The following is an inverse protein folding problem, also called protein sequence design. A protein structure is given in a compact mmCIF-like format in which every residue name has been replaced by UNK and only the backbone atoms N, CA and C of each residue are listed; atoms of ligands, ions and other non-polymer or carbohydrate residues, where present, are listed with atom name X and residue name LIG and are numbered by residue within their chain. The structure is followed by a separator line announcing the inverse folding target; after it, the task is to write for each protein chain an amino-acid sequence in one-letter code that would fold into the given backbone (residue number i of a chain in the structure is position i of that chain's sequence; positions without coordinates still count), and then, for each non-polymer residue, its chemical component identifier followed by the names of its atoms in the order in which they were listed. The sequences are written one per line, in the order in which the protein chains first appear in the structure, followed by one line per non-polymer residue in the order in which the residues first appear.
data_IF_925871553917
#
_entry.id   IF_925871553917
#
_cell.length_a   1.000
_cell.length_b   1.000
_cell.length_c   1.000
_cell.angle_alpha   90.00
_cell.angle_beta   90.00
_cell.angle_gamma   90.00
#
_symmetry.space_group_name_H-M   'P 1'
#
loop_
_entity.id
_entity.type
_entity.pdbx_description
1 polymer ?
#
# COMPACT_ATOMS: atom_id res chain seq x y z
N UNK A 1 3.97 9.37 -30.81
CA UNK A 1 3.48 9.44 -29.41
C UNK A 1 2.23 9.05 -29.30
N UNK A 2 2.31 7.91 -28.28
CA UNK A 2 0.71 7.28 -28.69
C UNK A 2 -0.21 8.22 -27.79
N UNK A 3 -1.55 8.09 -28.58
CA UNK A 3 -2.44 9.40 -27.40
C UNK A 3 -2.66 9.02 -26.29
N UNK A 4 -2.80 7.99 -25.69
CA UNK A 4 -2.26 7.55 -24.00
C UNK A 4 -0.90 7.73 -23.38
N UNK A 5 -0.62 7.74 -23.92
CA UNK A 5 0.98 8.28 -23.50
C UNK A 5 1.25 9.70 -22.81
N UNK A 6 0.43 10.20 -23.92
CA UNK A 6 0.05 11.83 -23.76
C UNK A 6 -0.45 12.12 -23.06
N UNK A 7 -2.02 11.39 -22.37
CA UNK A 7 -2.70 11.67 -21.42
C UNK A 7 -1.83 11.35 -19.87
N UNK A 8 -1.06 10.61 -19.28
CA UNK A 8 -0.65 9.87 -18.46
C UNK A 8 0.15 11.29 -18.49
N UNK A 9 0.96 11.35 -19.29
CA UNK A 9 2.22 12.65 -18.85
C UNK A 9 1.73 13.87 -18.35
N UNK A 10 0.33 14.04 -19.28
CA UNK A 10 -0.18 15.36 -18.71
C UNK A 10 -1.10 15.87 -17.60
N UNK A 11 -1.24 14.58 -16.75
CA UNK A 11 -2.02 13.88 -16.23
C UNK A 11 -0.75 14.19 -14.46
N UNK A 12 0.21 13.39 -15.11
CA UNK A 12 1.18 13.51 -14.20
C UNK A 12 2.00 14.97 -13.92
N UNK A 13 2.26 15.72 -14.89
CA UNK A 13 2.51 17.29 -15.09
C UNK A 13 1.43 18.23 -14.23
N UNK A 14 0.06 17.52 -14.30
CA UNK A 14 -0.84 18.63 -13.47
C UNK A 14 -0.65 18.26 -12.30
N UNK A 15 -0.63 17.01 -11.99
CA UNK A 15 -0.31 16.51 -10.46
C UNK A 15 0.64 16.49 -9.66
N UNK A 16 1.66 16.92 -10.19
CA UNK A 16 3.16 16.47 -10.11
C UNK A 16 3.49 15.48 -9.41
N UNK A 17 2.86 13.96 -10.61
CA UNK A 17 3.35 12.79 -10.18
C UNK A 17 4.53 12.65 -11.17
N UNK A 18 5.27 11.77 -10.54
CA UNK A 18 6.55 11.00 -11.63
C UNK A 18 5.79 9.94 -12.30
N UNK A 19 5.46 9.86 -13.39
CA UNK A 19 5.30 8.71 -14.06
C UNK A 19 5.69 7.32 -14.07
N UNK A 20 7.23 7.23 -14.05
CA UNK A 20 7.93 6.19 -13.78
C UNK A 20 8.50 5.72 -12.95
N UNK A 21 8.02 6.64 -11.43
CA UNK A 21 8.04 5.95 -10.33
C UNK A 21 7.49 4.88 -9.94
N UNK A 22 8.11 3.52 -9.50
CA UNK A 22 7.27 2.18 -8.55
C UNK A 22 5.95 2.73 -8.02
N UNK A 23 5.35 1.71 -8.39
CA UNK A 23 3.51 1.76 -7.84
C UNK A 23 3.20 0.48 -7.41
N UNK A 24 2.02 0.44 -6.27
CA UNK A 24 1.32 -0.61 -6.20
C UNK A 24 -0.11 -0.51 -6.20
N UNK A 25 -1.27 -1.33 -6.88
CA UNK A 25 -2.57 -0.83 -6.62
C UNK A 25 -3.03 -1.43 -5.28
N UNK A 26 -4.24 -1.26 -4.73
CA UNK A 26 -4.78 -1.97 -3.16
C UNK A 26 -5.79 -1.75 -3.73
N UNK A 27 -7.12 -2.77 -3.60
CA UNK A 27 -7.97 -3.13 -3.78
C UNK A 27 -8.92 -2.67 -2.21
N UNK A 28 -9.82 -2.01 -1.85
CA UNK A 28 -10.48 -2.26 -0.84
C UNK A 28 -11.88 -2.67 -1.47
N UNK A 29 -12.92 -3.73 -0.47
CA UNK A 29 -13.86 -4.18 -0.97
C UNK A 29 -14.25 -4.30 0.47
N UNK A 30 -15.68 -3.07 0.41
CA UNK A 30 -16.18 -2.80 2.02
C UNK A 30 -17.43 -4.00 1.71
N UNK A 31 -17.43 -4.66 2.66
CA UNK A 31 -18.19 -6.64 3.15
C UNK A 31 -19.41 -5.54 3.65
N UNK A 32 -20.47 -5.08 3.42
CA UNK A 32 -21.17 -4.87 4.32
C UNK A 32 -22.91 -5.54 3.17
N UNK A 33 -23.44 -5.71 4.36
CA UNK A 33 -24.74 -6.60 4.17
C UNK A 33 -26.29 -5.57 3.79
N UNK A 34 -26.56 -6.46 2.59
CA UNK A 34 -27.92 -5.71 1.20
C UNK A 34 -28.21 -4.76 1.51
N UNK A 35 -28.19 -3.95 2.22
CA UNK A 35 -29.30 -2.22 2.59
C UNK A 35 -28.95 -1.36 1.36
N UNK A 36 -29.08 -1.27 0.12
CA UNK A 36 -28.60 -0.35 -0.50
C UNK A 36 -28.32 1.05 -0.44
N UNK A 37 -29.39 1.54 0.30
CA UNK A 37 -28.85 3.29 0.82
C UNK A 37 -27.97 3.19 1.97
N UNK A 38 -27.26 2.89 2.95
CA UNK A 38 -25.99 2.71 3.91
C UNK A 38 -25.10 2.14 3.06
N UNK A 39 -25.06 1.31 2.24
CA UNK A 39 -23.80 0.73 1.74
C UNK A 39 -23.15 2.37 0.51
N UNK A 40 -23.66 2.85 0.20
CA UNK A 40 -23.12 3.79 -0.34
C UNK A 40 -21.98 5.09 0.49
N UNK A 41 -22.92 5.52 1.84
CA UNK A 41 -22.58 5.86 2.46
C UNK A 41 -21.28 5.49 3.49
N UNK A 42 -21.14 4.41 3.23
CA UNK A 42 -20.23 3.40 4.05
C UNK A 42 -18.96 3.56 2.86
N UNK A 43 -19.22 3.29 1.80
CA UNK A 43 -17.77 3.52 0.86
C UNK A 43 -17.32 4.63 0.78
N UNK A 44 -18.47 5.48 0.92
CA UNK A 44 -17.77 7.25 0.94
C UNK A 44 -17.14 7.52 2.03
N UNK A 45 -17.49 7.11 3.06
CA UNK A 45 -16.83 7.45 4.56
C UNK A 45 -15.58 6.39 4.94
N UNK A 46 -15.17 5.34 4.13
CA UNK A 46 -13.83 4.45 3.87
C UNK A 46 -12.93 5.02 2.50
N UNK A 47 -13.63 5.50 2.37
CA UNK A 47 -12.98 6.33 0.57
C UNK A 47 -12.44 7.58 1.77
N UNK A 48 -12.86 8.16 2.45
CA UNK A 48 -12.72 9.64 2.68
C UNK A 48 -11.31 9.51 3.82
N UNK A 49 -11.39 8.42 4.42
CA UNK A 49 -10.70 8.09 5.18
C UNK A 49 -9.09 7.35 4.44
N UNK A 50 -9.20 6.75 3.36
CA UNK A 50 -8.38 6.68 2.51
C UNK A 50 -7.42 7.64 1.96
N UNK A 51 -8.09 8.77 1.24
CA UNK A 51 -7.82 10.07 1.06
C UNK A 51 -7.27 10.87 2.24
N UNK A 52 -7.26 10.12 3.56
CA UNK A 52 -6.76 11.24 4.67
C UNK A 52 -5.40 10.60 4.76
N UNK A 53 -5.31 9.89 4.84
CA UNK A 53 -4.11 8.70 5.19
C UNK A 53 -2.93 8.52 4.12
N UNK A 54 -3.71 8.64 2.58
CA UNK A 54 -2.69 8.04 1.28
C UNK A 54 -3.07 9.63 0.90
N UNK A 55 -3.75 10.20 0.17
CA UNK A 55 -3.74 11.36 -0.85
C UNK A 55 -3.01 12.29 0.02
N UNK A 56 -3.67 12.79 0.89
CA UNK A 56 -3.24 14.20 2.03
C UNK A 56 -1.65 13.39 2.56
N UNK A 57 -1.04 12.76 2.52
CA UNK A 57 0.03 12.55 2.95
C UNK A 57 1.14 12.43 1.23
N UNK A 58 0.69 12.81 0.62
CA UNK A 58 1.11 12.42 -0.93
C UNK A 58 1.62 11.52 -1.11
N UNK A 59 1.35 10.21 -0.45
CA UNK A 59 1.58 8.54 -0.35
C UNK A 59 1.16 7.57 -1.58
N UNK A 60 -0.07 8.34 -2.35
CA UNK A 60 -0.69 7.62 -3.34
C UNK A 60 -1.66 8.60 -3.70
N UNK A 61 -2.84 7.84 -4.36
CA UNK A 61 -3.98 8.32 -5.00
C UNK A 61 -4.85 7.17 -4.73
N UNK A 62 -6.57 7.80 -4.51
CA UNK A 62 -7.74 7.31 -3.94
C UNK A 62 -8.78 7.43 -5.20
N UNK A 63 -9.02 6.48 -5.45
CA UNK A 63 -10.77 6.60 -6.69
C UNK A 63 -10.96 5.36 -6.41
N UNK A 64 -12.73 5.34 -6.93
CA UNK A 64 -13.82 4.11 -6.93
C UNK A 64 -13.88 3.76 -7.99
N UNK A 65 -13.31 2.34 -8.82
CA UNK A 65 -13.91 1.78 -9.96
C UNK A 65 -15.26 1.59 -10.71
N UNK A 66 -15.07 0.96 -12.00
CA UNK A 66 -16.44 0.93 -12.28
C UNK A 66 -17.54 0.24 -12.03
N UNK A 67 -16.63 -0.73 -10.63
CA UNK A 67 -17.10 -1.60 -9.95
C UNK A 67 -17.43 -1.26 -8.74
N UNK A 68 -17.43 0.06 -8.23
CA UNK A 68 -17.94 0.44 -6.96
C UNK A 68 -16.79 0.49 -5.86
N UNK A 69 -15.40 -0.47 -6.14
CA UNK A 69 -14.72 -0.78 -5.04
C UNK A 69 -13.69 0.58 -5.19
N UNK A 70 -13.50 0.71 -3.98
CA UNK A 70 -11.98 1.38 -3.66
C UNK A 70 -11.12 1.03 -4.02
N UNK A 71 -10.19 1.67 -5.00
CA UNK A 71 -9.12 1.34 -5.75
C UNK A 71 -7.87 2.44 -4.91
N UNK A 72 -6.58 2.20 -4.61
CA UNK A 72 -5.27 3.08 -3.89
C UNK A 72 -4.50 2.84 -4.56
N UNK A 73 -4.11 3.85 -5.37
CA UNK A 73 -2.58 3.87 -5.71
C UNK A 73 -1.53 4.39 -4.90
N UNK A 74 -0.64 3.25 -4.55
CA UNK A 74 0.56 3.75 -3.47
C UNK A 74 1.65 3.70 -4.21
N UNK A 75 2.19 4.99 -3.79
CA UNK A 75 3.60 5.12 -4.33
C UNK A 75 4.89 4.76 -3.84
N UNK A 76 5.80 3.77 -4.05
CA UNK A 76 6.82 3.72 -3.61
C UNK A 76 8.05 4.68 -3.57
N UNK A 77 8.26 4.86 -2.20
CA UNK A 77 9.10 5.39 -1.45
C UNK A 77 10.10 5.00 -0.90
N UNK A 78 11.19 4.55 -0.86
CA UNK A 78 12.02 4.41 -0.18
C UNK A 78 12.47 4.98 1.36
N UNK A 79 11.89 6.19 1.55
CA UNK A 79 12.43 7.02 2.38
C UNK A 79 10.72 7.36 3.47
N UNK A 80 9.82 6.79 2.68
CA UNK A 80 8.40 7.23 3.31
C UNK A 80 8.12 5.78 3.95
N UNK A 81 8.18 4.93 4.18
CA UNK A 81 7.82 3.33 4.68
C UNK A 81 7.07 2.31 3.56
N UNK A 82 7.29 1.53 3.45
CA UNK A 82 6.33 0.15 3.07
C UNK A 82 4.92 0.53 2.27
N UNK A 83 4.26 0.19 1.68
CA UNK A 83 2.84 0.32 0.73
C UNK A 83 2.21 -0.65 1.90
N UNK A 84 2.87 -1.83 2.11
CA UNK A 84 2.08 -2.63 3.43
C UNK A 84 1.97 -2.15 4.67
N UNK A 85 2.87 -1.48 5.47
CA UNK A 85 2.70 -1.00 6.48
C UNK A 85 1.66 0.12 6.30
N UNK A 86 1.59 1.18 5.21
CA UNK A 86 0.24 2.00 5.20
C UNK A 86 -0.93 1.32 4.95
N UNK A 87 -0.91 -0.22 4.15
CA UNK A 87 -2.15 -0.59 3.97
C UNK A 87 -2.38 -1.33 5.43
N UNK A 88 -1.78 -2.08 6.10
CA UNK A 88 -2.08 -2.13 7.36
C UNK A 88 -2.49 -1.23 8.93
N UNK A 89 -1.46 0.33 8.57
CA UNK A 89 -2.26 1.23 8.99
C UNK A 89 -4.08 1.29 9.07
N UNK A 90 -3.86 1.62 7.47
CA UNK A 90 -5.12 2.05 7.33
C UNK A 90 -6.59 0.91 7.50
N UNK A 91 -6.15 -0.80 7.10
CA UNK A 91 -7.13 -1.36 7.72
C UNK A 91 -7.43 -1.96 9.30
N UNK A 92 -6.13 -1.35 10.13
CA UNK A 92 -6.42 -1.30 11.38
C UNK A 92 -7.21 -0.16 11.79
N UNK A 93 -7.27 1.07 11.03
CA UNK A 93 -8.20 2.13 11.52
C UNK A 93 -9.44 1.35 10.76
N UNK A 94 -9.84 0.95 9.68
CA UNK A 94 -11.19 0.89 9.46
C UNK A 94 -11.96 -0.31 9.97
N UNK A 95 -10.99 -1.39 10.59
CA UNK A 95 -11.31 -2.53 11.81
C UNK A 95 -12.00 -1.77 13.23
N UNK A 96 -11.32 -0.61 13.27
CA UNK A 96 -11.84 0.13 14.68
C UNK A 96 -12.96 0.48 14.27
N UNK A 97 -13.21 1.35 13.28
CA UNK A 97 -14.14 2.10 12.66
C UNK A 97 -15.39 0.89 12.35
N UNK A 98 -15.26 0.41 11.99
CA UNK A 98 -16.27 -0.76 11.29
C UNK A 98 -16.68 -2.36 11.83
N UNK A 99 -17.52 -2.77 11.94
CA UNK A 99 -18.23 -4.07 12.82
C UNK A 99 -17.76 -5.17 11.59
N UNK A 100 -18.09 -4.92 10.89
CA UNK A 100 -17.55 -5.72 9.17
C UNK A 100 -16.25 -5.53 8.95
N UNK A 101 -15.45 -6.33 8.05
CA UNK A 101 -13.79 -5.84 7.74
C UNK A 101 -14.00 -6.02 6.58
N UNK A 102 -13.47 -4.76 6.04
CA UNK A 102 -13.25 -4.78 5.21
C UNK A 102 -11.97 -4.93 4.00
N UNK A 103 -12.30 -6.12 3.08
CA UNK A 103 -11.37 -7.27 2.48
C UNK A 103 -10.10 -5.99 1.25
N UNK A 104 -9.31 -6.41 1.47
CA UNK A 104 -7.74 -5.31 1.10
C UNK A 104 -7.33 -6.42 0.23
N UNK A 105 -7.04 -6.27 -1.29
CA UNK A 105 -6.30 -6.87 -1.83
C UNK A 105 -5.25 -6.21 -2.75
N UNK A 106 -4.12 -6.25 -3.04
CA UNK A 106 -2.50 -5.61 -3.15
C UNK A 106 -2.14 -6.71 -3.97
N UNK A 107 -2.11 -5.70 -5.17
CA UNK A 107 -1.78 -6.08 -6.70
C UNK A 107 -0.03 -6.26 -6.12
N UNK A 108 0.38 -7.18 -7.23
CA UNK A 108 1.87 -6.59 -7.69
C UNK A 108 2.60 -5.38 -7.65
N UNK A 109 3.79 -5.01 -7.32
CA UNK A 109 4.70 -3.67 -7.60
C UNK A 109 4.76 -3.96 -9.22
N UNK A 110 4.43 -2.51 -9.91
CA UNK A 110 5.14 -2.25 -11.00
C UNK A 110 6.08 -0.77 -11.73
N UNK A 111 6.78 -0.83 -12.32
CA UNK A 111 7.89 -0.11 -12.65
C UNK A 111 6.23 1.17 -13.48
N UNK A 112 6.11 2.38 -12.69
CA UNK A 112 5.32 3.50 -13.92
C UNK A 112 3.96 3.23 -13.91
N UNK A 113 3.55 4.10 -14.13
CA UNK A 113 1.71 4.82 -14.04
C UNK A 113 0.95 3.66 -15.26
N UNK A 114 1.99 3.27 -16.61
CA UNK A 114 1.77 2.62 -17.37
C UNK A 114 1.46 1.07 -17.66
N UNK A 115 1.82 0.43 -16.45
CA UNK A 115 1.66 -0.61 -15.96
C UNK A 115 0.92 -0.92 -14.70
N UNK A 116 0.42 0.07 -14.52
CA UNK A 116 -1.05 -0.26 -13.51
C UNK A 116 -2.03 -0.76 -13.38
N UNK A 117 -1.96 -0.77 -14.46
CA UNK A 117 -3.20 -1.98 -14.79
C UNK A 117 -2.86 -3.32 -14.66
N UNK A 118 -1.77 -3.67 -14.49
CA UNK A 118 -1.24 -5.21 -14.09
C UNK A 118 -1.61 -5.52 -12.49
N UNK A 119 -0.97 -4.63 -12.10
CA UNK A 119 -1.20 -4.64 -10.53
C UNK A 119 -2.16 -4.45 -9.90
N UNK A 120 -3.89 -3.76 -10.74
CA UNK A 120 -5.05 -3.93 -10.64
C UNK A 120 -5.66 -5.14 -10.86
N UNK A 121 -5.02 -5.61 -11.97
CA UNK A 121 -5.51 -7.45 -12.49
C UNK A 121 -5.31 -7.86 -11.31
N UNK A 122 -3.82 -7.79 -10.70
CA UNK A 122 -3.26 -8.85 -9.97
C UNK A 122 -3.99 -8.71 -8.60
N UNK A 123 -4.78 -7.65 -8.05
CA UNK A 123 -5.55 -7.76 -7.28
C UNK A 123 -6.84 -7.55 -7.12
N UNK A 124 -7.63 -7.54 -8.74
CA UNK A 124 -8.81 -7.92 -8.79
C UNK A 124 -8.62 -9.96 -8.80
N UNK A 125 -7.63 -10.19 -9.55
CA UNK A 125 -7.80 -11.68 -9.43
C UNK A 125 -7.42 -11.99 -8.14
N UNK A 126 -7.13 -11.63 -7.17
CA UNK A 126 -6.85 -12.20 -5.70
C UNK A 126 -8.03 -12.14 -5.05
N UNK A 127 -8.94 -11.29 -5.45
CA UNK A 127 -9.94 -11.36 -4.71
C UNK A 127 -10.85 -11.94 -4.85
N UNK A 128 -10.76 -12.84 -6.23
CA UNK A 128 -11.75 -13.95 -7.22
C UNK A 128 -11.00 -15.22 -7.13
N UNK A 129 -9.77 -15.25 -6.44
CA UNK A 129 -9.14 -16.35 -6.07
C UNK A 129 -9.28 -17.04 -4.45
N UNK A 130 -9.86 -15.56 -3.94
CA UNK A 130 -9.33 -16.37 -2.33
C UNK A 130 -10.96 -16.42 -2.16
N UNK A 131 -10.44 -18.02 -1.23
CA UNK A 131 -11.22 -19.15 -0.91
C UNK A 131 -11.31 -18.75 0.95
N UNK A 132 -10.54 -18.30 2.08
CA UNK A 132 -10.23 -17.98 3.03
C UNK A 132 -11.43 -17.06 3.60
N UNK A 133 -12.20 -17.09 4.42
CA UNK A 133 -13.27 -16.35 4.59
C UNK A 133 -12.51 -15.39 5.86
N UNK A 134 -11.36 -15.23 6.02
CA UNK A 134 -10.92 -14.65 7.01
C UNK A 134 -9.27 -13.88 6.82
N UNK A 135 -9.15 -14.02 5.57
CA UNK A 135 -7.95 -13.57 5.19
C UNK A 135 -8.26 -11.51 4.53
N UNK A 136 -7.72 -10.73 5.47
CA UNK A 136 -8.34 -9.28 5.54
C UNK A 136 -7.77 -8.32 4.62
N UNK A 137 -6.37 -8.76 4.33
CA UNK A 137 -5.76 -8.13 3.62
C UNK A 137 -4.91 -9.86 2.37
N UNK A 138 -4.81 -9.71 1.31
CA UNK A 138 -4.98 -10.48 0.29
C UNK A 138 -3.56 -9.93 -0.56
N UNK A 139 -2.55 -11.09 -0.57
CA UNK A 139 -1.21 -10.54 -1.68
C UNK A 139 -0.42 -12.02 -1.93
N UNK A 140 0.62 -11.53 -2.98
CA UNK A 140 0.59 -13.01 -3.63
C UNK A 140 2.10 -13.10 -2.54
N UNK A 141 2.01 -14.22 -2.79
CA UNK A 141 3.44 -14.62 -2.22
C UNK A 141 4.75 -14.36 -2.49
N UNK A 142 4.96 -13.44 -3.75
CA UNK A 142 5.94 -12.45 -3.79
C UNK A 142 6.10 -11.22 -3.55
N UNK A 143 5.18 -10.51 -3.28
CA UNK A 143 5.05 -9.49 -1.96
C UNK A 143 5.03 -9.86 -0.88
N UNK A 144 4.20 -11.02 -0.32
CA UNK A 144 4.77 -11.43 0.87
C UNK A 144 6.48 -11.67 1.10
N UNK A 145 6.70 -12.32 0.46
CA UNK A 145 8.36 -12.54 0.42
C UNK A 145 9.09 -11.01 0.67
N UNK A 146 9.22 -10.25 -0.14
CA UNK A 146 9.65 -8.77 -0.59
C UNK A 146 9.88 -8.18 1.11
N UNK A 147 8.41 -8.22 1.43
CA UNK A 147 8.00 -7.15 3.08
C UNK A 147 8.62 -8.25 4.04
N UNK A 148 8.49 -9.49 3.93
CA UNK A 148 9.08 -10.31 4.82
C UNK A 148 11.02 -10.32 5.07
N UNK A 149 11.56 -9.99 3.75
CA UNK A 149 13.26 -10.06 3.91
C UNK A 149 12.93 -8.59 4.87
N UNK A 150 12.08 -7.65 3.93
CA UNK A 150 12.94 -5.96 5.02
C UNK A 150 12.28 -6.06 6.07
N UNK A 151 11.57 -6.90 6.84
CA UNK A 151 10.77 -6.51 8.19
C UNK A 151 12.00 -8.11 8.90
N UNK A 152 12.27 -8.79 8.40
CA UNK A 152 13.33 -9.29 9.12
C UNK A 152 15.00 -8.82 9.04
N UNK A 153 15.39 -8.03 8.12
CA UNK A 153 16.44 -7.13 8.40
C UNK A 153 16.47 -6.01 9.29
N UNK A 154 14.97 -5.36 9.58
CA UNK A 154 15.18 -4.49 10.49
C UNK A 154 14.57 -4.77 11.67
N UNK A 155 13.93 -6.02 12.03
CA UNK A 155 13.84 -6.75 12.85
C UNK A 155 15.32 -7.46 13.50
N UNK A 156 16.10 -7.96 12.90
CA UNK A 156 17.92 -8.04 13.17
C UNK A 156 18.40 -6.77 13.25
N UNK A 157 18.62 -5.78 13.22
CA UNK A 157 18.70 -4.39 13.49
C UNK A 157 18.25 -3.31 14.59
N UNK A 158 17.20 -3.66 15.24
CA UNK A 158 16.57 -3.42 15.99
C UNK A 158 16.85 -4.86 17.57
N UNK A 159 16.63 -6.46 16.99
CA UNK A 159 17.51 -7.20 18.06
C UNK A 159 18.62 -6.55 18.51
N UNK A 160 19.53 -6.42 17.28
CA UNK A 160 20.85 -6.12 17.44
C UNK A 160 21.04 -4.78 19.00
N UNK A 161 20.33 -3.59 18.54
CA UNK A 161 20.57 -2.51 18.96
C UNK A 161 19.88 -3.22 20.77
N UNK A 162 18.72 -3.54 20.66
CA UNK A 162 18.21 -3.64 22.22
C UNK A 162 19.36 -4.57 22.86
N UNK A 163 19.55 -5.90 22.15
CA UNK A 163 21.04 -6.61 22.57
C UNK A 163 22.15 -5.74 23.23
N UNK A 164 22.49 -4.10 22.89
CA UNK A 164 23.12 -3.88 23.30
C UNK A 164 22.83 -2.18 23.72
N UNK A 165 21.71 -2.80 24.34
CA UNK A 165 21.05 -1.25 24.92
C UNK A 165 21.83 -0.45 25.95
N UNK A 166 23.17 -0.85 26.52
CA UNK A 166 23.71 -0.97 27.90
C UNK A 166 25.10 0.01 27.09
N UNK A 167 25.02 -0.13 26.34
CA UNK A 167 26.57 0.06 25.65
C UNK A 167 26.18 1.16 24.01
N UNK A 168 26.16 2.51 24.62
CA UNK A 168 25.94 3.34 23.30
C UNK A 168 26.41 3.88 22.33
N UNK A 169 27.95 3.48 22.38
CA UNK A 169 28.69 3.52 20.96
C UNK A 169 28.29 2.55 20.13
N UNK A 170 28.00 0.99 20.49
CA UNK A 170 27.62 0.04 19.90
C UNK A 170 26.46 0.32 19.14
N UNK A 171 25.63 0.75 20.11
CA UNK A 171 23.96 1.42 19.24
C UNK A 171 24.19 2.10 18.65
N UNK A 172 24.99 3.15 18.20
CA UNK A 172 25.15 4.37 17.66
C UNK A 172 26.40 3.55 16.02
N UNK A 173 26.97 2.49 16.13
CA UNK A 173 27.57 1.97 15.04
C UNK A 173 26.93 1.04 14.29
N UNK A 174 25.70 0.18 15.08
CA UNK A 174 25.37 -0.47 14.48
C UNK A 174 23.94 0.11 13.67
N UNK A 175 23.07 1.56 14.04
CA UNK A 175 22.61 2.60 13.59
C UNK A 175 22.80 3.20 12.19
N UNK A 176 24.45 3.09 12.51
CA UNK A 176 25.07 4.21 11.37
C UNK A 176 25.70 3.02 9.90
N UNK A 177 25.87 1.50 10.48
CA UNK A 177 25.85 0.92 9.75
C UNK A 177 24.85 0.26 8.97
N UNK A 178 23.56 -0.02 9.73
CA UNK A 178 22.21 -0.22 9.10
C UNK A 178 21.82 1.02 8.30
N UNK A 179 22.12 2.50 8.50
CA UNK A 179 21.82 3.74 7.55
C UNK A 179 22.99 3.72 6.43
N UNK A 180 24.38 2.70 6.80
CA UNK A 180 24.86 3.33 5.15
C UNK A 180 24.69 2.00 3.91
N UNK A 181 24.07 1.13 4.70
CA UNK A 181 23.42 -0.18 3.57
C UNK A 181 22.38 0.45 2.24
N UNK A 182 21.77 1.51 2.68
CA UNK A 182 20.81 1.77 2.07
C UNK A 182 20.91 3.21 1.01
N UNK A 183 22.18 4.06 1.27
CA UNK A 183 22.62 5.06 0.58
C UNK A 183 23.82 4.48 -0.61
N UNK A 184 23.86 4.06 -1.02
CA UNK A 184 24.94 3.40 -1.97
C UNK A 184 24.11 2.44 -3.28
N UNK A 185 22.87 3.17 -4.07
CA UNK A 185 22.99 2.85 -5.14
C UNK A 185 21.25 3.41 -5.39
#
# INVERSE_FOLDING_TARGET
MRCEDKRILDFCEKYNFNADQQMQLAIIVPTLSIDRGDNHFVALSIKNICIGMIDAQNRGLTFMDDDGRIAIVCFQNRQKGSVMEWIQELNGVLRDEYSEKPKVAVGNPVDGMRLLCISYNDAVQLLQCETEEYAEIIQTEKAQRIDHLYLKEFSDINNSMCANIGDSEKVLCIFEIGGSEYFSV
#
